data_IF_754114587986
#
_entry.id   IF_754114587986
#
_cell.length_a   1.000
_cell.length_b   1.000
_cell.length_c   1.000
_cell.angle_alpha   90.00
_cell.angle_beta   90.00
_cell.angle_gamma   90.00
#
_symmetry.space_group_name_H-M   'P 1'
#
loop_
_entity.id
_entity.type
_entity.pdbx_description
1 polymer ?
#
# COMPACT_ATOMS: atom_id res chain seq x y z
N UNK A 1 12.83 -9.28 -17.57
CA UNK A 1 11.31 -9.08 -18.02
C UNK A 1 10.96 -9.58 -19.23
N UNK A 2 10.15 -10.26 -19.64
CA UNK A 2 9.65 -10.50 -21.07
C UNK A 2 8.08 -10.45 -20.56
N UNK A 3 7.26 -9.30 -21.95
CA UNK A 3 6.42 -8.67 -21.93
C UNK A 3 5.56 -9.56 -23.48
N UNK A 4 4.07 -10.07 -23.30
CA UNK A 4 3.58 -10.21 -24.52
C UNK A 4 2.46 -10.34 -24.41
N UNK A 5 1.76 -9.72 -25.35
CA UNK A 5 0.23 -9.36 -25.34
C UNK A 5 0.07 -9.53 -27.06
N UNK A 6 -1.26 -10.16 -26.76
CA UNK A 6 -2.19 -10.57 -28.13
C UNK A 6 -2.31 -9.33 -29.20
N UNK A 7 -2.70 -9.63 -30.68
CA UNK A 7 -3.39 -8.84 -31.47
C UNK A 7 -4.59 -7.64 -31.03
N UNK A 8 -5.33 -8.31 -29.55
CA UNK A 8 -6.55 -8.06 -29.72
C UNK A 8 -6.28 -6.77 -28.18
N UNK A 9 -5.24 -7.46 -27.40
CA UNK A 9 -5.12 -6.21 -26.03
C UNK A 9 -5.50 -7.36 -24.84
N UNK A 10 -6.17 -8.98 -25.36
CA UNK A 10 -7.24 -9.36 -24.37
C UNK A 10 -6.50 -9.85 -23.71
N UNK A 11 -5.46 -10.24 -24.04
CA UNK A 11 -4.42 -11.11 -23.40
C UNK A 11 -3.06 -10.95 -23.51
N UNK A 12 -2.43 -10.65 -21.77
CA UNK A 12 -1.56 -10.13 -21.79
C UNK A 12 -0.69 -11.30 -20.19
N UNK A 13 0.61 -11.45 -21.11
CA UNK A 13 1.63 -12.34 -20.14
C UNK A 13 2.92 -11.73 -20.20
N UNK A 14 3.11 -12.01 -19.16
CA UNK A 14 4.69 -11.87 -18.44
C UNK A 14 5.26 -12.58 -17.66
N UNK A 15 6.52 -12.92 -18.21
CA UNK A 15 7.54 -13.58 -17.54
C UNK A 15 8.70 -12.94 -16.93
N UNK A 16 9.47 -13.17 -16.04
CA UNK A 16 10.53 -12.85 -15.62
C UNK A 16 11.76 -14.00 -14.39
N UNK A 17 12.72 -13.12 -14.61
CA UNK A 17 13.62 -13.86 -13.58
C UNK A 17 14.49 -12.65 -13.26
N UNK A 18 14.77 -13.01 -11.72
CA UNK A 18 15.81 -12.02 -11.17
C UNK A 18 16.45 -12.71 -10.17
N UNK A 19 17.66 -12.20 -9.94
CA UNK A 19 19.10 -12.83 -9.28
C UNK A 19 19.38 -11.90 -8.23
N UNK A 20 19.28 -11.77 -7.20
CA UNK A 20 19.65 -10.57 -5.75
C UNK A 20 20.08 -11.99 -4.56
N UNK A 21 21.54 -12.71 -5.22
CA UNK A 21 22.17 -13.39 -4.47
C UNK A 21 21.16 -14.85 -4.63
N UNK A 22 19.95 -15.19 -4.94
CA UNK A 22 19.01 -16.37 -4.63
C UNK A 22 17.91 -16.19 -6.09
N UNK A 23 17.91 -17.06 -7.22
CA UNK A 23 17.26 -17.28 -7.93
C UNK A 23 15.59 -17.22 -7.59
N UNK A 24 14.84 -15.91 -8.45
CA UNK A 24 13.54 -16.28 -8.38
C UNK A 24 12.90 -15.63 -9.75
N UNK A 25 11.77 -16.80 -10.28
CA UNK A 25 10.95 -16.55 -11.07
C UNK A 25 9.84 -16.16 -10.65
N UNK A 26 8.94 -15.56 -11.85
CA UNK A 26 7.61 -14.41 -11.89
C UNK A 26 6.52 -14.63 -13.30
N UNK A 27 5.58 -15.45 -13.03
CA UNK A 27 4.73 -14.98 -14.34
C UNK A 27 3.73 -14.75 -13.85
N UNK A 28 3.28 -13.78 -14.78
CA UNK A 28 1.84 -13.36 -14.60
C UNK A 28 1.06 -13.37 -16.06
N UNK A 29 -0.56 -13.56 -16.24
CA UNK A 29 -1.37 -13.75 -17.08
C UNK A 29 -2.63 -12.64 -16.64
N UNK A 30 -2.67 -11.93 -17.49
CA UNK A 30 -4.53 -11.36 -17.50
C UNK A 30 -5.01 -11.68 -18.74
N UNK A 31 -6.48 -11.83 -18.58
CA UNK A 31 -7.59 -12.33 -19.38
C UNK A 31 -8.06 -10.97 -19.58
N UNK A 32 -8.41 -10.56 -20.42
CA UNK A 32 -9.45 -8.87 -20.42
C UNK A 32 -10.60 -9.60 -21.64
N UNK A 33 -10.75 -10.61 -21.76
CA UNK A 33 -11.58 -10.93 -23.13
C UNK A 33 -13.06 -10.95 -22.97
N UNK A 34 -13.49 -11.56 -21.51
CA UNK A 34 -14.98 -11.31 -20.66
C UNK A 34 -14.89 -10.89 -19.65
N UNK A 35 -15.68 -10.42 -19.29
CA UNK A 35 -16.33 -10.03 -17.78
C UNK A 35 -16.68 -11.14 -17.08
N UNK A 36 -16.03 -11.52 -15.80
CA UNK A 36 -14.65 -10.80 -15.00
C UNK A 36 -13.60 -11.11 -15.85
N UNK A 37 -12.75 -9.82 -15.48
CA UNK A 37 -10.87 -10.28 -15.89
C UNK A 37 -10.79 -10.69 -15.09
N UNK A 38 -9.62 -11.54 -15.26
CA UNK A 38 -9.08 -12.13 -14.70
C UNK A 38 -7.60 -12.26 -14.77
N UNK A 39 -6.42 -12.14 -13.39
CA UNK A 39 -5.80 -11.96 -13.33
C UNK A 39 -4.51 -13.10 -12.37
N UNK A 40 -3.85 -13.81 -12.98
CA UNK A 40 -3.05 -14.89 -12.22
C UNK A 40 -1.30 -14.25 -12.79
N UNK A 41 -0.85 -14.79 -10.80
CA UNK A 41 -0.09 -14.60 -10.77
C UNK A 41 1.12 -15.62 -9.76
N UNK A 42 1.90 -16.21 -10.18
CA UNK A 42 2.78 -16.88 -9.41
C UNK A 42 4.32 -16.44 -9.46
N UNK A 43 4.69 -16.23 -7.98
CA UNK A 43 6.36 -16.17 -7.69
C UNK A 43 6.85 -17.23 -7.43
N UNK A 44 8.16 -17.62 -7.56
CA UNK A 44 8.29 -18.45 -7.15
C UNK A 44 9.70 -18.48 -6.92
N UNK A 45 10.77 -18.97 -6.00
CA UNK A 45 11.99 -18.75 -5.57
C UNK A 45 12.71 -17.68 -4.51
N UNK A 46 13.59 -17.36 -4.24
CA UNK A 46 13.93 -16.76 -3.02
C UNK A 46 13.98 -17.09 -1.66
N UNK A 47 14.63 -16.47 -0.70
CA UNK A 47 15.03 -17.20 0.99
C UNK A 47 13.35 -16.89 1.02
N UNK A 48 12.50 -18.00 2.12
CA UNK A 48 12.12 -18.09 3.07
C UNK A 48 12.57 -17.37 4.39
N UNK A 49 11.31 -16.70 4.93
CA UNK A 49 12.01 -15.50 6.03
C UNK A 49 12.27 -16.69 7.09
N UNK A 50 12.99 -16.56 8.18
CA UNK A 50 13.67 -17.36 9.49
C UNK A 50 12.40 -16.90 10.17
N UNK A 51 12.10 -18.21 10.76
CA UNK A 51 11.14 -17.96 12.34
C UNK A 51 12.43 -18.18 13.51
N UNK A 52 12.74 -17.22 14.09
CA UNK A 52 13.17 -17.54 15.79
C UNK A 52 12.20 -18.28 16.45
N UNK A 53 12.63 -19.55 17.14
CA UNK A 53 11.61 -19.85 18.44
C UNK A 53 12.07 -18.96 19.46
N UNK A 54 11.08 -18.24 20.53
CA UNK A 54 11.57 -17.63 21.55
C UNK A 54 12.48 -18.34 22.98
N UNK A 55 12.64 -19.46 22.35
CA UNK A 55 13.03 -20.17 23.56
C UNK A 55 13.43 -21.32 23.22
N UNK A 56 14.02 -21.18 22.11
CA UNK A 56 15.22 -22.66 21.46
C UNK A 56 16.28 -21.37 20.78
N UNK A 57 17.71 -21.67 20.89
CA UNK A 57 18.38 -20.89 20.11
C UNK A 57 18.61 -22.23 18.97
N UNK A 58 17.96 -22.82 18.29
CA UNK A 58 18.17 -23.11 17.21
C UNK A 58 17.30 -22.52 16.00
N UNK A 59 17.77 -22.11 15.34
CA UNK A 59 17.83 -21.51 13.90
C UNK A 59 16.89 -22.50 13.23
N UNK A 60 15.73 -22.63 12.89
CA UNK A 60 15.35 -23.72 11.96
C UNK A 60 15.78 -22.78 10.13
N UNK A 61 16.54 -23.15 9.77
CA UNK A 61 16.67 -22.39 8.25
C UNK A 61 16.23 -23.56 7.74
N UNK A 62 15.04 -22.80 7.17
CA UNK A 62 13.60 -23.47 6.45
C UNK A 62 14.46 -22.85 4.91
N UNK A 63 14.95 -24.32 3.93
CA UNK A 63 15.67 -23.96 2.57
C UNK A 63 14.41 -24.11 1.94
N UNK A 64 13.66 -23.94 1.75
CA UNK A 64 12.60 -24.18 0.94
C UNK A 64 11.90 -22.80 0.37
N UNK A 65 12.08 -22.82 -1.17
CA UNK A 65 11.61 -21.52 -2.09
C UNK A 65 10.45 -21.11 -1.87
N UNK A 66 10.39 -19.97 -1.55
CA UNK A 66 8.87 -19.09 -1.36
C UNK A 66 8.44 -19.44 -2.96
N UNK A 67 6.61 -19.65 -2.12
CA UNK A 67 6.16 -19.88 -3.51
C UNK A 67 5.14 -19.61 -3.62
N UNK A 68 4.53 -18.11 -4.13
CA UNK A 68 3.71 -17.54 -3.59
C UNK A 68 2.34 -17.75 -4.99
N UNK A 69 0.71 -18.13 -4.89
CA UNK A 69 -0.42 -17.94 -6.45
C UNK A 69 -1.32 -17.23 -6.06
N UNK A 70 -1.41 -15.93 -6.60
CA UNK A 70 -2.24 -14.99 -6.92
C UNK A 70 -3.07 -15.43 -7.67
N UNK A 71 -4.91 -15.48 -7.17
CA UNK A 71 -5.23 -15.25 -8.48
C UNK A 71 -6.59 -14.26 -7.68
N UNK A 72 -6.77 -13.74 -9.07
CA UNK A 72 -7.58 -12.38 -8.68
C UNK A 72 -8.65 -12.21 -9.99
N UNK A 73 -10.28 -12.06 -9.44
CA UNK A 73 -10.86 -11.90 -10.35
C UNK A 73 -11.98 -10.81 -10.22
N UNK A 74 -11.64 -9.83 -10.91
CA UNK A 74 -12.72 -7.99 -10.79
C UNK A 74 -13.57 -7.50 -12.24
N UNK A 75 -14.21 -7.15 -11.84
CA UNK A 75 -15.24 -6.44 -12.90
C UNK A 75 -14.96 -4.77 -12.60
N UNK A 76 -14.76 -4.05 -13.75
CA UNK A 76 -14.06 -2.74 -13.59
C UNK A 76 -15.41 -1.69 -14.60
N UNK A 77 -16.59 -1.43 -13.88
CA UNK A 77 -17.27 -1.06 -14.32
C UNK A 77 -16.81 0.75 -14.26
N UNK A 78 -16.77 1.01 -15.62
CA UNK A 78 -16.52 2.80 -15.68
C UNK A 78 -17.65 3.35 -16.51
N UNK A 79 -18.29 4.65 -15.79
CA UNK A 79 -19.27 5.23 -15.90
C UNK A 79 -19.07 6.50 -16.27
N UNK A 80 -18.00 6.92 -16.95
CA UNK A 80 -17.36 8.12 -17.22
C UNK A 80 -17.82 8.93 -18.19
N UNK A 81 -18.58 10.04 -17.25
CA UNK A 81 -19.56 10.96 -17.93
C UNK A 81 -18.78 12.37 -18.02
N UNK A 82 -18.73 13.31 -19.82
CA UNK A 82 -17.76 14.59 -19.46
C UNK A 82 -16.70 15.03 -18.26
N UNK A 83 -16.78 15.74 -17.93
CA UNK A 83 -15.70 15.74 -16.48
C UNK A 83 -15.36 15.02 -15.94
N UNK A 84 -16.37 14.35 -15.64
CA UNK A 84 -16.37 13.16 -14.39
C UNK A 84 -15.41 11.66 -14.40
N UNK A 85 -14.73 11.48 -13.41
CA UNK A 85 -14.59 10.05 -14.10
C UNK A 85 -15.32 9.10 -12.98
N UNK A 86 -16.12 8.25 -13.16
CA UNK A 86 -16.78 7.76 -12.39
C UNK A 86 -16.58 5.74 -12.28
N UNK A 87 -16.19 5.29 -11.31
CA UNK A 87 -15.76 3.48 -11.69
C UNK A 87 -16.40 2.93 -9.92
N UNK A 88 -16.43 2.00 -10.29
CA UNK A 88 -16.92 0.68 -9.74
C UNK A 88 -15.68 -0.58 -9.58
N UNK A 89 -15.36 -0.97 -8.77
CA UNK A 89 -14.74 -2.26 -9.12
C UNK A 89 -14.64 -3.29 -8.16
N UNK A 90 -15.53 -4.13 -7.84
CA UNK A 90 -15.62 -5.41 -7.07
C UNK A 90 -14.58 -6.00 -7.49
N UNK A 91 -14.22 -6.76 -6.83
CA UNK A 91 -13.01 -7.83 -6.69
C UNK A 91 -12.57 -9.45 -5.64
N UNK A 92 -12.54 -10.01 -6.08
CA UNK A 92 -12.04 -11.64 -5.27
C UNK A 92 -10.69 -11.63 -5.86
N UNK A 93 -9.91 -11.93 -4.37
CA UNK A 93 -8.54 -12.34 -4.34
C UNK A 93 -8.35 -14.20 -3.56
N UNK A 94 -7.82 -15.06 -4.39
CA UNK A 94 -7.07 -16.09 -3.60
C UNK A 94 -5.77 -15.66 -3.67
N UNK A 95 -5.08 -15.98 -2.42
CA UNK A 95 -3.61 -16.37 -2.72
C UNK A 95 -3.37 -17.58 -1.96
N UNK A 96 -1.98 -17.91 -2.40
CA UNK A 96 -1.08 -19.16 -1.44
C UNK A 96 -0.36 -18.59 -1.05
N UNK A 97 0.28 -18.65 -0.18
CA UNK A 97 2.04 -18.58 0.24
C UNK A 97 2.44 -19.28 0.69
N UNK A 98 3.48 -20.03 0.76
CA UNK A 98 4.15 -21.18 1.27
C UNK A 98 5.19 -20.70 2.66
N UNK A 99 4.39 -19.61 3.28
CA UNK A 99 5.68 -19.09 4.43
C UNK A 99 4.97 -20.06 5.88
N UNK A 100 6.04 -20.23 6.84
CA UNK A 100 5.93 -21.01 8.30
C UNK A 100 5.34 -19.77 8.88
N UNK A 101 4.08 -20.02 9.69
CA UNK A 101 3.75 -19.08 10.85
C UNK A 101 3.91 -20.05 12.05
N UNK A 102 4.67 -19.90 13.29
CA UNK A 102 4.82 -19.77 14.48
C UNK A 102 3.20 -19.55 15.18
N UNK A 103 3.11 -20.25 16.05
CA UNK A 103 2.06 -19.84 17.08
C UNK A 103 2.49 -19.96 18.25
N UNK A 104 2.78 -19.03 19.14
CA UNK A 104 3.18 -18.72 20.04
C UNK A 104 2.22 -19.57 21.06
N UNK A 105 1.15 -19.96 21.33
CA UNK A 105 -0.26 -20.38 21.88
C UNK A 105 0.29 -21.81 21.50
N UNK A 106 0.52 -23.04 20.70
CA UNK A 106 0.19 -24.41 20.59
C UNK A 106 1.63 -24.45 20.20
N UNK A 107 2.68 -23.72 20.03
CA UNK A 107 4.09 -23.66 19.82
C UNK A 107 4.80 -24.50 18.81
N UNK A 108 3.47 -24.81 17.69
CA UNK A 108 3.70 -25.04 16.55
C UNK A 108 3.74 -24.14 15.05
N UNK A 109 4.20 -24.84 14.46
CA UNK A 109 4.13 -24.33 12.99
C UNK A 109 3.18 -24.75 11.77
N UNK A 110 2.45 -23.83 11.61
CA UNK A 110 1.92 -23.99 10.08
C UNK A 110 2.81 -23.57 9.06
N UNK A 111 2.58 -24.56 7.90
CA UNK A 111 3.49 -24.50 6.83
C UNK A 111 2.02 -24.66 5.81
N UNK A 112 2.56 -23.00 4.82
CA UNK A 112 1.30 -22.69 3.57
C UNK A 112 0.32 -22.08 4.24
N UNK A 113 -0.73 -21.18 3.75
CA UNK A 113 -1.26 -20.28 3.73
C UNK A 113 -2.15 -20.25 2.40
N UNK A 114 -3.65 -19.89 2.98
CA UNK A 114 -4.51 -19.49 1.52
C UNK A 114 -5.27 -18.54 2.05
N UNK A 115 -5.29 -17.40 1.86
CA UNK A 115 -5.88 -16.27 2.07
C UNK A 115 -7.10 -15.89 0.91
N UNK A 116 -8.44 -15.78 1.10
CA UNK A 116 -9.33 -15.70 0.52
C UNK A 116 -9.78 -13.73 0.85
N UNK A 117 -9.37 -12.92 -0.37
CA UNK A 117 -9.82 -11.67 0.19
C UNK A 117 -10.91 -11.23 -1.17
N UNK A 118 -11.93 -10.23 -0.28
CA UNK A 118 -12.85 -9.04 -0.96
C UNK A 118 -12.81 -7.88 -1.29
N UNK A 119 -13.04 -7.41 -2.14
CA UNK A 119 -12.29 -6.02 -2.17
C UNK A 119 -13.55 -5.15 -2.91
N UNK A 120 -14.04 -3.78 -2.92
CA UNK A 120 -14.72 -3.24 -3.73
C UNK A 120 -13.89 -1.60 -3.29
N UNK A 121 -13.52 -0.94 -4.57
CA UNK A 121 -13.90 0.26 -4.71
C UNK A 121 -14.43 0.89 -5.74
N UNK A 122 -14.89 2.28 -5.23
CA UNK A 122 -15.61 3.19 -5.69
C UNK A 122 -14.97 4.47 -5.84
N UNK A 123 -15.19 5.32 -6.66
CA UNK A 123 -14.19 6.59 -7.43
C UNK A 123 -15.52 7.64 -7.79
N UNK A 124 -15.31 8.76 -7.62
CA UNK A 124 -15.66 9.65 -8.56
C UNK A 124 -15.18 10.79 -8.63
N UNK A 125 -14.08 11.57 -9.34
CA UNK A 125 -14.11 12.46 -9.33
C UNK A 125 -13.29 13.51 -10.66
N UNK A 126 -13.22 14.74 -10.62
CA UNK A 126 -13.24 15.72 -11.90
C UNK A 126 -11.70 15.48 -12.60
N UNK A 127 -11.47 15.36 -13.97
CA UNK A 127 -10.89 14.88 -14.67
C UNK A 127 -9.62 16.14 -14.31
N UNK A 128 -8.47 15.81 -14.40
CA UNK A 128 -7.19 16.83 -14.41
C UNK A 128 -6.78 17.66 -15.13
N UNK A 129 -6.85 18.80 -15.23
CA UNK A 129 -5.63 19.53 -15.48
C UNK A 129 -4.06 19.16 -15.51
N UNK A 130 -3.48 19.22 -16.88
CA UNK A 130 -2.21 19.08 -16.89
C UNK A 130 -1.20 19.82 -16.30
N UNK A 131 -1.90 20.92 -15.00
CA UNK A 131 -1.21 22.04 -13.75
C UNK A 131 -1.78 21.24 -12.38
N UNK A 132 -2.90 20.78 -12.30
CA UNK A 132 -3.39 20.21 -11.52
C UNK A 132 -2.50 19.32 -10.83
N UNK A 133 -2.21 19.26 -9.66
CA UNK A 133 -1.80 18.08 -8.62
C UNK A 133 -2.32 17.15 -8.72
N UNK A 134 -3.74 17.68 -7.86
CA UNK A 134 -4.35 16.72 -7.36
C UNK A 134 -5.72 17.00 -8.45
N UNK A 135 -6.97 15.86 -8.47
CA UNK A 135 -8.49 16.28 -8.99
C UNK A 135 -8.88 17.04 -7.87
N UNK A 136 -9.44 18.34 -8.93
CA UNK A 136 -9.59 19.52 -7.82
C UNK A 136 -11.50 19.30 -6.82
N UNK A 137 -12.14 17.89 -7.19
CA UNK A 137 -13.11 17.63 -6.49
C UNK A 137 -13.13 15.96 -6.79
N UNK A 138 -13.37 15.30 -5.39
CA UNK A 138 -13.82 14.01 -5.67
C UNK A 138 -13.52 13.09 -4.64
N UNK A 139 -14.47 12.11 -4.31
CA UNK A 139 -14.14 11.14 -3.97
C UNK A 139 -13.79 9.60 -4.01
N UNK A 140 -13.05 8.95 -3.09
CA UNK A 140 -12.93 7.55 -3.88
C UNK A 140 -12.80 6.75 -2.58
N UNK A 141 -13.53 5.54 -2.43
CA UNK A 141 -14.06 4.84 -1.56
C UNK A 141 -13.44 3.58 -1.64
N UNK A 142 -12.81 2.77 -0.48
CA UNK A 142 -12.17 1.38 -0.39
C UNK A 142 -12.58 0.58 0.50
N UNK A 143 -13.13 -0.38 0.28
CA UNK A 143 -13.45 -1.47 1.58
C UNK A 143 -13.00 -2.73 1.03
N UNK A 144 -12.27 -3.43 1.92
CA UNK A 144 -11.73 -4.87 1.85
C UNK A 144 -11.48 -5.47 3.08
N UNK A 145 -11.87 -6.73 2.58
CA UNK A 145 -12.26 -7.89 4.02
C UNK A 145 -11.17 -8.97 3.75
N UNK A 146 -10.76 -9.74 4.29
CA UNK A 146 -9.63 -10.81 4.21
C UNK A 146 -9.76 -11.86 5.57
N UNK A 147 -9.89 -13.48 5.05
CA UNK A 147 -9.95 -14.45 5.69
C UNK A 147 -9.31 -15.32 5.26
N UNK A 148 -9.44 -16.70 6.05
CA UNK A 148 -8.46 -18.05 5.80
C UNK A 148 -10.04 -19.07 5.84
N UNK A 149 -10.71 -19.15 5.28
CA UNK A 149 -12.12 -19.82 4.76
C UNK A 149 -11.32 -21.33 5.31
N UNK A 150 -10.19 -22.13 5.04
CA UNK A 150 -10.03 -23.31 5.62
C UNK A 150 -9.60 -23.85 6.96
N UNK A 151 -9.12 -22.67 7.63
CA UNK A 151 -8.48 -22.39 9.04
C UNK A 151 -8.93 -21.37 9.94
N UNK A 152 -9.90 -21.96 10.97
CA UNK A 152 -10.65 -21.53 12.17
C UNK A 152 -9.50 -20.51 13.17
N UNK A 153 -7.82 -21.14 13.05
CA UNK A 153 -7.58 -20.78 13.97
C UNK A 153 -6.57 -19.09 13.18
N UNK A 154 -7.08 -18.76 11.83
CA UNK A 154 -7.03 -17.36 12.05
C UNK A 154 -8.48 -16.80 12.40
N UNK A 155 -8.29 -15.49 12.36
CA UNK A 155 -9.44 -14.16 12.20
C UNK A 155 -9.42 -13.58 11.13
N UNK A 156 -10.19 -12.57 10.97
CA UNK A 156 -9.97 -11.66 9.80
C UNK A 156 -9.32 -10.85 9.89
N UNK A 157 -9.19 -9.94 8.85
CA UNK A 157 -8.80 -8.52 9.25
C UNK A 157 -10.10 -7.70 7.79
N UNK A 158 -10.28 -6.60 8.02
CA UNK A 158 -11.37 -5.54 7.72
C UNK A 158 -10.69 -4.36 7.89
N UNK A 159 -10.42 -3.36 6.20
CA UNK A 159 -10.49 -2.13 6.69
C UNK A 159 -11.42 -1.48 5.50
N UNK A 160 -11.39 0.04 5.86
CA UNK A 160 -12.47 0.63 4.94
C UNK A 160 -10.90 2.25 5.06
N UNK A 161 -11.04 2.45 3.79
CA UNK A 161 -10.55 4.07 3.31
C UNK A 161 -11.59 4.67 2.75
N UNK A 162 -11.61 5.77 2.99
CA UNK A 162 -11.79 7.01 2.01
C UNK A 162 -10.79 8.42 2.04
N UNK A 163 -10.96 8.35 0.36
CA UNK A 163 -10.10 10.02 0.63
C UNK A 163 -11.19 10.80 -0.23
N UNK A 164 -10.84 12.17 -0.11
CA UNK A 164 -11.81 13.30 -0.40
C UNK A 164 -11.18 14.16 -1.21
N UNK A 165 -10.77 14.79 -2.36
CA UNK A 165 -10.76 15.80 -2.58
C UNK A 165 -11.15 17.08 -3.00
N UNK A 166 -10.74 18.16 -2.52
CA UNK A 166 -11.43 19.72 -2.69
C UNK A 166 -10.51 20.86 -3.23
N UNK A 167 -10.92 21.93 -3.72
CA UNK A 167 -9.84 22.72 -4.18
C UNK A 167 -9.66 23.23 -3.05
N UNK A 168 -8.44 24.22 -3.02
CA UNK A 168 -7.62 24.75 -2.54
C UNK A 168 -8.12 26.10 -2.36
N UNK A 169 -6.88 27.29 -1.83
CA UNK A 169 -7.31 28.52 -1.76
C UNK A 169 -7.10 29.17 -3.03
N UNK A 170 -6.38 28.88 -3.58
CA UNK A 170 -5.67 29.33 -4.82
C UNK A 170 -5.54 28.27 -6.10
N UNK A 171 -5.71 28.76 -7.18
CA UNK A 171 -5.52 28.43 -8.37
C UNK A 171 -4.67 27.47 -8.58
N UNK A 172 -4.91 25.96 -8.56
CA UNK A 172 -3.77 24.69 -8.47
C UNK A 172 -3.68 24.32 -7.53
N UNK A 173 -4.01 24.69 -6.45
CA UNK A 173 -3.70 24.31 -5.13
C UNK A 173 -4.92 23.48 -4.47
N UNK A 174 -4.39 22.47 -4.18
CA UNK A 174 -5.30 21.54 -3.33
C UNK A 174 -5.20 20.83 -2.03
N UNK A 175 -6.56 20.77 -1.71
CA UNK A 175 -6.44 19.99 -0.24
C UNK A 175 -7.42 18.56 -0.37
N UNK A 176 -6.53 17.48 0.52
CA UNK A 176 -6.79 16.28 0.54
C UNK A 176 -6.98 15.53 1.55
N UNK A 177 -8.32 15.49 2.20
CA UNK A 177 -8.73 14.62 3.79
C UNK A 177 -8.78 13.10 3.16
N UNK A 178 -8.07 12.33 4.09
CA UNK A 178 -8.12 10.86 3.97
C UNK A 178 -8.57 10.25 5.02
N UNK A 179 -9.54 9.42 5.21
CA UNK A 179 -9.65 8.77 6.84
C UNK A 179 -9.58 7.16 6.09
N UNK A 180 -8.97 6.52 7.03
CA UNK A 180 -9.08 5.07 6.77
C UNK A 180 -8.89 4.19 8.26
N UNK A 181 -9.84 3.18 8.09
CA UNK A 181 -10.23 2.39 9.55
C UNK A 181 -9.94 1.00 9.03
N UNK A 182 -9.36 0.11 10.19
CA UNK A 182 -8.35 -1.37 10.18
C UNK A 182 -9.45 -1.89 11.44
N UNK A 183 -9.92 -3.08 11.12
CA UNK A 183 -10.07 -3.66 12.38
C UNK A 183 -9.49 -5.74 11.80
N UNK A 184 -8.57 -5.87 12.74
CA UNK A 184 -8.86 -7.33 12.94
C UNK A 184 -8.88 -8.45 13.87
N UNK A 185 -9.43 -9.50 13.62
CA UNK A 185 -9.60 -10.38 14.76
C UNK A 185 -8.36 -11.16 14.85
N UNK A 186 -7.72 -11.00 16.29
CA UNK A 186 -6.59 -12.30 16.31
C UNK A 186 -7.09 -13.32 17.52
N UNK A 187 -7.40 -14.29 16.52
CA UNK A 187 -7.05 -15.91 17.06
C UNK A 187 -5.90 -15.87 17.19
N UNK A 188 -4.97 -17.38 16.82
CA UNK A 188 -3.86 -18.09 17.44
C UNK A 188 -3.23 -17.34 15.96
N UNK A 189 -3.30 -16.93 14.96
CA UNK A 189 -2.27 -16.53 13.70
C UNK A 189 -3.25 -14.77 13.66
N UNK A 190 -2.00 -13.88 13.41
CA UNK A 190 -2.51 -12.93 12.82
C UNK A 190 -2.29 -12.20 11.05
N UNK A 191 -2.90 -11.59 10.84
CA UNK A 191 -2.51 -10.71 8.89
C UNK A 191 -1.77 -9.77 9.70
N UNK A 192 -0.48 -9.51 8.36
CA UNK A 192 -0.26 -8.31 8.81
C UNK A 192 -1.13 -6.84 8.59
N UNK A 193 -0.51 -5.77 9.43
CA UNK A 193 -1.23 -4.67 9.16
C UNK A 193 -1.63 -4.08 7.73
N UNK A 194 -2.83 -3.45 7.31
CA UNK A 194 -2.71 -2.63 6.16
C UNK A 194 -2.54 -1.76 5.55
N UNK A 195 -2.94 -0.71 6.72
CA UNK A 195 -2.34 0.47 7.18
C UNK A 195 -0.77 1.15 7.53
N UNK A 196 -0.67 2.02 6.80
CA UNK A 196 0.65 1.93 7.47
C UNK A 196 0.33 3.20 8.57
N UNK A 197 1.24 3.36 9.56
CA UNK A 197 1.05 4.50 10.19
C UNK A 197 1.25 5.58 10.04
N UNK A 198 0.96 6.53 11.17
CA UNK A 198 1.39 8.25 10.54
C UNK A 198 2.84 8.18 10.36
N UNK A 199 2.99 9.70 9.53
CA UNK A 199 4.72 9.62 8.76
C UNK A 199 5.02 9.82 9.95
N UNK A 200 6.45 9.82 9.91
CA UNK A 200 7.59 9.75 11.04
C UNK A 200 7.53 8.37 12.47
N UNK A 201 6.01 7.67 11.99
CA UNK A 201 6.18 6.44 12.96
C UNK A 201 6.82 5.26 12.27
N UNK A 202 8.13 5.06 12.10
CA UNK A 202 8.55 3.89 11.95
C UNK A 202 8.30 2.26 12.28
N UNK A 203 8.09 1.99 13.55
CA UNK A 203 8.02 1.33 13.85
C UNK A 203 6.90 0.26 13.93
N UNK A 204 6.68 -1.19 13.57
CA UNK A 204 5.46 -1.63 13.18
C UNK A 204 5.24 -2.05 14.83
N UNK A 205 3.94 -1.48 15.18
CA UNK A 205 3.49 -1.72 16.58
C UNK A 205 2.19 -2.50 16.46
N UNK A 206 2.00 -3.46 17.10
CA UNK A 206 0.85 -4.24 17.72
C UNK A 206 -0.26 -3.69 17.02
N UNK A 207 -1.41 -4.19 16.43
CA UNK A 207 -2.61 -3.65 16.11
C UNK A 207 -3.60 -4.48 16.07
N UNK A 208 -4.87 -3.88 16.69
CA UNK A 208 -5.98 -5.26 16.13
C UNK A 208 -7.17 -3.90 15.71
N UNK A 209 -6.98 -2.97 16.32
CA UNK A 209 -8.14 -1.54 15.69
C UNK A 209 -6.80 -0.48 15.17
N UNK A 210 -6.81 0.04 13.94
CA UNK A 210 -6.26 1.21 13.89
C UNK A 210 -7.24 2.25 12.91
N UNK A 211 -7.35 3.83 13.32
CA UNK A 211 -7.78 4.53 12.78
C UNK A 211 -6.48 5.66 11.97
N UNK A 212 -6.67 5.77 11.13
CA UNK A 212 -5.88 6.86 10.68
C UNK A 212 -6.26 8.51 9.95
N UNK A 213 -6.38 9.20 10.20
CA UNK A 213 -6.61 10.41 9.01
C UNK A 213 -5.70 11.36 8.71
N UNK A 214 -5.61 11.85 7.55
CA UNK A 214 -4.79 12.36 7.20
C UNK A 214 -5.18 13.92 6.26
N UNK A 215 -4.86 14.71 6.43
CA UNK A 215 -4.87 16.34 5.62
C UNK A 215 -3.75 16.25 5.15
N UNK A 216 -3.45 16.75 3.46
CA UNK A 216 -2.64 17.48 3.16
C UNK A 216 -2.82 18.10 2.40
N UNK A 217 -2.50 19.38 2.25
CA UNK A 217 -2.42 20.80 1.45
C UNK A 217 -1.57 20.58 0.74
N UNK A 218 -1.75 20.73 -0.47
CA UNK A 218 -0.76 20.75 -1.65
C UNK A 218 -0.71 22.01 -2.76
N UNK A 219 0.38 22.38 -2.70
CA UNK A 219 0.08 24.05 -3.43
C UNK A 219 1.99 23.79 -4.73
N UNK A 220 1.81 24.39 -5.89
CA UNK A 220 2.67 24.33 -6.73
C UNK A 220 3.16 25.37 -6.04
N UNK A 221 4.82 25.62 -6.41
CA UNK A 221 5.76 26.52 -5.40
C UNK A 221 5.76 27.39 -6.85
N UNK A 222 6.15 26.79 -8.16
CA UNK A 222 6.98 27.45 -9.14
C UNK A 222 6.93 26.47 -10.63
N UNK A 223 7.28 26.81 -11.60
CA UNK A 223 6.68 26.15 -13.06
C UNK A 223 8.47 26.90 -13.95
N UNK A 224 9.51 26.53 -13.27
CA UNK A 224 10.67 26.91 -13.73
C UNK A 224 10.99 26.39 -15.39
N UNK A 225 10.14 25.37 -15.47
CA UNK A 225 10.24 24.62 -17.14
C UNK A 225 11.47 24.83 -17.45
N UNK A 226 12.29 24.27 -16.52
CA UNK A 226 14.05 24.54 -16.70
C UNK A 226 14.58 23.57 -17.25
N UNK A 227 14.97 23.53 -18.68
CA UNK A 227 15.75 22.79 -19.52
C UNK A 227 17.32 22.78 -19.26
N UNK A 228 17.87 21.67 -18.60
CA UNK A 228 19.33 22.00 -18.67
C UNK A 228 20.15 20.74 -19.40
N UNK A 229 19.53 21.18 -21.01
CA UNK A 229 20.34 20.35 -22.65
C UNK A 229 19.56 19.27 -21.80
N UNK A 230 20.02 17.79 -22.40
CA UNK A 230 19.61 16.68 -22.36
C UNK A 230 19.78 15.86 -21.18
N UNK A 231 20.52 16.28 -20.15
CA UNK A 231 20.36 15.53 -19.06
C UNK A 231 19.28 16.01 -17.88
N UNK A 232 18.64 17.10 -17.64
CA UNK A 232 17.92 17.40 -16.50
C UNK A 232 16.79 18.42 -17.10
N UNK A 233 15.59 17.83 -17.26
CA UNK A 233 14.34 18.85 -17.03
C UNK A 233 13.29 18.93 -15.93
N UNK A 234 13.38 20.36 -15.30
CA UNK A 234 13.04 20.17 -14.12
C UNK A 234 11.39 20.93 -14.28
N UNK A 235 10.26 20.32 -14.31
CA UNK A 235 9.19 20.83 -14.46
C UNK A 235 8.28 22.00 -13.57
N UNK A 236 8.49 21.28 -12.56
CA UNK A 236 7.73 21.87 -11.70
C UNK A 236 8.04 21.71 -9.92
N UNK A 237 8.14 22.93 -8.92
CA UNK A 237 8.23 22.80 -7.50
C UNK A 237 7.29 22.53 -7.03
N UNK A 238 6.86 21.76 -6.25
CA UNK A 238 5.86 21.59 -5.22
C UNK A 238 6.00 21.43 -4.02
N UNK A 239 5.23 22.20 -3.10
CA UNK A 239 4.50 21.90 -1.43
C UNK A 239 3.69 21.02 -1.35
N UNK A 240 3.64 20.54 -0.35
CA UNK A 240 2.35 20.03 0.39
C UNK A 240 2.82 19.62 1.80
N UNK A 241 1.58 20.67 2.47
CA UNK A 241 1.76 20.06 4.37
C UNK A 241 1.18 19.53 4.62
N UNK A 242 1.59 18.31 5.49
CA UNK A 242 0.64 17.80 5.84
C UNK A 242 0.22 17.65 7.73
N UNK A 243 -1.00 16.68 7.93
CA UNK A 243 -1.00 16.63 9.22
C UNK A 243 -1.60 14.96 9.50
N UNK A 244 -0.93 13.87 10.17
CA UNK A 244 -1.19 12.82 10.28
C UNK A 244 -2.38 12.26 11.60
N UNK A 245 -3.34 11.66 11.43
CA UNK A 245 -3.88 11.42 13.21
C UNK A 245 -4.08 10.34 13.04
N UNK A 246 -3.55 9.16 14.39
CA UNK A 246 -3.80 7.65 14.35
C UNK A 246 -4.39 7.37 15.87
N UNK A 247 -4.98 6.00 15.82
CA UNK A 247 -5.32 5.87 17.08
C UNK A 247 -5.25 4.10 17.15
N UNK A 248 -4.08 3.94 17.80
CA UNK A 248 -4.01 2.41 17.20
C UNK A 248 -4.75 1.66 19.06
N UNK A 249 -5.08 0.48 18.58
CA UNK A 249 -5.64 -0.25 19.77
C UNK A 249 -5.15 -1.35 19.55
N UNK A 250 -4.26 -2.27 20.97
CA UNK A 250 -3.97 -3.55 21.02
C UNK A 250 -4.30 -4.24 21.98
N UNK A 251 -4.36 -5.31 22.04
CA UNK A 251 -4.38 -6.13 23.25
C UNK A 251 -3.24 -6.66 23.70
N UNK A 252 -2.06 -6.67 24.99
CA UNK A 252 -1.00 -6.86 25.35
C UNK A 252 -1.11 -8.13 26.53
N UNK A 253 -0.26 -8.69 27.36
CA UNK A 253 0.14 -9.42 28.33
C UNK A 253 0.60 -8.80 29.16
N UNK A 254 0.16 -8.33 30.37
CA UNK A 254 1.17 -7.43 31.12
C UNK A 254 1.73 -8.66 31.67
N UNK A 255 3.48 -8.18 31.61
CA UNK A 255 4.43 -9.34 32.47
C UNK A 255 4.69 -9.55 33.75
N UNK A 256 3.78 -8.88 34.50
CA UNK A 256 3.64 -8.70 36.09
C UNK A 256 2.43 -10.00 36.59
N UNK A 257 1.10 -9.95 36.19
CA UNK A 257 -0.12 -9.85 36.56
C UNK A 257 -0.38 -10.96 35.40
N UNK A 258 0.23 -11.35 34.49
CA UNK A 258 0.05 -12.05 33.22
C UNK A 258 -1.45 -12.33 32.25
N UNK A 259 -2.27 -10.78 32.89
CA UNK A 259 -3.41 -10.72 32.27
C UNK A 259 -3.27 -10.05 31.29
N UNK A 260 -4.58 -10.36 30.27
CA UNK A 260 -4.96 -9.54 29.03
C UNK A 260 -5.32 -8.01 29.37
N UNK A 261 -4.26 -6.81 28.64
CA UNK A 261 -5.13 -5.67 28.84
C UNK A 261 -5.05 -5.01 27.58
N UNK A 262 -5.79 -3.83 27.63
CA UNK A 262 -5.77 -2.96 26.35
C UNK A 262 -4.87 -1.71 26.39
N UNK A 263 -4.23 -1.71 25.52
CA UNK A 263 -3.48 -0.51 25.14
C UNK A 263 -3.96 0.42 23.92
N UNK A 264 -4.41 1.72 24.68
CA UNK A 264 -4.48 3.05 23.62
C UNK A 264 -3.64 3.78 23.12
N UNK A 265 -3.36 3.70 21.94
CA UNK A 265 -1.95 4.88 21.60
C UNK A 265 -2.76 6.10 21.03
N UNK A 266 -2.27 7.10 20.91
CA UNK A 266 -2.76 8.41 19.82
C UNK A 266 -1.05 8.60 19.23
N UNK A 267 -1.39 8.39 17.96
CA UNK A 267 -0.55 9.09 17.26
C UNK A 267 -0.71 10.32 16.40
N UNK A 268 0.28 11.70 16.53
CA UNK A 268 0.09 12.73 15.77
C UNK A 268 1.47 12.84 14.98
N UNK A 269 1.62 13.52 13.77
CA UNK A 269 2.76 14.12 13.32
C UNK A 269 2.28 15.21 11.87
N UNK A 270 2.98 15.54 11.97
CA UNK A 270 3.01 16.46 11.32
C UNK A 270 4.24 17.89 10.59
N UNK A 271 4.11 17.95 9.22
CA UNK A 271 4.84 18.00 8.27
C UNK A 271 5.17 18.84 6.80
N UNK A 272 6.00 18.92 6.54
CA UNK A 272 6.17 19.93 5.01
C UNK A 272 7.10 18.98 3.77
N UNK A 273 6.44 18.35 2.75
CA UNK A 273 7.17 18.04 1.82
C UNK A 273 7.40 18.92 0.36
N UNK A 274 8.67 19.17 0.50
CA UNK A 274 9.20 20.04 -1.04
C UNK A 274 9.51 19.20 -2.09
N UNK A 275 9.46 18.49 -3.20
CA UNK A 275 9.02 18.15 -4.51
C UNK A 275 9.28 18.68 -5.48
N UNK A 276 10.17 17.88 -6.24
CA UNK A 276 10.33 18.30 -7.87
C UNK A 276 9.70 17.45 -8.74
N UNK A 277 9.36 17.49 -9.59
CA UNK A 277 9.43 16.79 -11.01
C UNK A 277 10.80 16.79 -11.79
N UNK A 278 10.84 15.98 -12.01
CA UNK A 278 11.99 15.82 -12.89
C UNK A 278 12.20 15.18 -14.20
N UNK A 279 12.51 15.35 -14.98
CA UNK A 279 12.80 14.40 -16.22
C UNK A 279 14.12 14.32 -16.33
N UNK A 280 15.03 12.78 -15.91
CA UNK A 280 16.40 13.06 -16.37
C UNK A 280 16.53 12.13 -17.56
N UNK A 281 17.79 12.50 -18.96
CA UNK A 281 17.86 11.43 -19.63
C UNK A 281 16.77 11.73 -20.71
N UNK A 282 15.81 12.53 -20.90
CA UNK A 282 14.70 12.27 -21.85
C UNK A 282 13.65 11.17 -21.37
N UNK A 283 14.23 10.87 -20.65
CA UNK A 283 12.89 9.62 -19.74
C UNK A 283 11.67 9.86 -19.89
N UNK A 284 10.60 9.06 -20.53
CA UNK A 284 9.54 9.69 -20.86
C UNK A 284 8.53 9.99 -19.35
N UNK A 285 8.87 9.20 -18.42
CA UNK A 285 8.13 9.32 -16.83
C UNK A 285 8.82 10.46 -16.03
N UNK A 286 7.97 10.87 -15.33
CA UNK A 286 8.78 12.46 -14.02
C UNK A 286 9.49 11.55 -12.88
N UNK A 287 10.07 11.45 -12.67
CA UNK A 287 10.81 11.36 -11.15
C UNK A 287 10.64 12.77 -10.06
N UNK A 288 9.94 12.06 -9.22
CA UNK A 288 9.55 12.98 -8.74
C UNK A 288 10.34 12.70 -7.24
N UNK A 289 10.97 13.56 -7.09
CA UNK A 289 12.21 13.65 -5.78
C UNK A 289 12.09 14.98 -5.19
N UNK A 290 12.21 14.48 -3.89
CA UNK A 290 12.62 15.57 -2.66
C UNK A 290 12.50 15.63 -1.09
N UNK A 291 12.40 16.32 -0.30
CA UNK A 291 13.07 16.19 1.19
C UNK A 291 11.29 16.48 2.21
N UNK A 292 11.40 15.61 2.67
CA UNK A 292 9.77 15.36 3.52
C UNK A 292 10.80 15.87 4.91
N UNK A 293 10.31 16.47 5.50
CA UNK A 293 10.23 16.89 7.55
C UNK A 293 9.21 16.60 8.10
N UNK A 294 9.33 15.83 9.17
CA UNK A 294 8.17 15.34 9.84
C UNK A 294 8.44 15.56 11.14
N UNK A 295 7.52 16.55 11.49
CA UNK A 295 7.60 16.83 13.24
C UNK A 295 6.88 15.71 14.03
N UNK A 296 7.25 14.68 14.73
CA UNK A 296 6.17 13.95 16.18
C UNK A 296 6.06 14.64 17.29
N UNK A 297 4.97 15.71 17.88
CA UNK A 297 4.90 16.15 18.98
C UNK A 297 5.21 15.14 20.12
N UNK A 298 4.52 14.01 20.51
CA UNK A 298 4.74 12.90 21.26
C UNK A 298 6.22 13.02 21.73
N UNK A 299 7.84 12.99 20.89
CA UNK A 299 8.41 12.58 20.89
C UNK A 299 9.76 14.28 21.15
N UNK A 300 9.14 14.84 20.35
CA UNK A 300 9.68 16.74 20.15
C UNK A 300 10.72 16.09 18.94
N UNK A 301 11.02 15.26 17.92
CA UNK A 301 11.68 15.40 17.08
C UNK A 301 11.07 15.57 15.49
N UNK A 302 12.42 16.01 15.12
CA UNK A 302 12.22 16.59 13.76
C UNK A 302 13.15 15.30 12.97
N UNK A 303 12.33 14.83 11.96
CA UNK A 303 12.65 13.83 11.07
C UNK A 303 12.58 14.24 9.87
N UNK A 304 13.62 14.89 9.26
CA UNK A 304 14.08 14.59 7.75
C UNK A 304 14.59 13.26 7.03
N UNK A 305 13.49 13.16 5.68
CA UNK A 305 13.64 12.27 5.06
C UNK A 305 13.52 12.35 3.75
N UNK A 306 14.67 11.66 2.69
CA UNK A 306 14.54 11.48 0.88
C UNK A 306 12.94 11.05 0.54
N UNK A 307 12.73 11.72 -0.47
CA UNK A 307 11.37 10.72 -1.46
C UNK A 307 12.12 11.18 -2.31
N UNK A 308 11.77 9.51 -2.87
CA UNK A 308 12.05 9.14 -4.47
C UNK A 308 11.17 8.72 -4.91
N UNK A 309 10.40 8.72 -5.99
CA UNK A 309 9.28 8.04 -6.51
C UNK A 309 9.27 8.45 -8.56
N UNK A 310 8.94 7.30 -9.25
CA UNK A 310 9.02 7.91 -10.11
C UNK A 310 7.97 6.71 -10.98
N UNK A 311 7.17 8.05 -10.96
CA UNK A 311 5.51 7.26 -11.77
C UNK A 311 5.76 6.73 -13.41
N UNK A 312 5.28 5.16 -13.04
CA UNK A 312 4.89 4.71 -14.85
C UNK A 312 3.55 4.94 -15.11
N UNK A 313 3.28 5.84 -15.68
CA UNK A 313 2.15 6.09 -16.93
C UNK A 313 1.96 4.73 -17.35
#
# INVERSE_FOLDING_TARGET
>A
MLLSQDLTGNLTSSAGYSWRGYNAFHAGFTYKGLYPVFDFKINYGGKNSIIERPNDNTQTLSQHNRTQIDVRSYIPFSFTRSRWITGFVPQIKLSYHNSYLYSSITADFQYGMWEMGYSVQAYRYLKMSVRDLQPRLGIVVQSAYKHWPWNAQFGYIYYMYGRAYLPGVAPHHSLRMSGAWQKQEIKEYRFGTWLSFPRGYYNHLPTEKLSIETIDYSLPICYPDWNWSFLVYLKRLTGNLFCDLAQNQYRYVENVTKQVRWRHEKLCSMGIDLLADVHLMQITFPINMGIRTVYVPETREIQPSLLLSVAFN
#
